data_IF_904332451977
#
_entry.id   IF_904332451977
#
_cell.length_a   1.000
_cell.length_b   1.000
_cell.length_c   1.000
_cell.angle_alpha   90.00
_cell.angle_beta   90.00
_cell.angle_gamma   90.00
#
_symmetry.space_group_name_H-M   'P 1'
#
loop_
_entity.id
_entity.type
_entity.pdbx_description
1 polymer ?
#
# COMPACT_ATOMS: atom_id res chain seq x y z
N UNK A 1 -35.04 -2.35 14.30
CA UNK A 1 -34.04 -2.30 13.49
C UNK A 1 -33.81 -1.59 13.37
N UNK A 2 -32.94 -1.29 13.13
CA UNK A 2 -32.22 -1.17 12.80
C UNK A 2 -31.36 -1.59 12.33
N UNK A 3 -31.58 -1.20 12.30
CA UNK A 3 -30.42 -1.86 11.68
C UNK A 3 -29.60 -1.42 11.23
N UNK A 4 -30.19 -1.29 11.24
CA UNK A 4 -29.34 -1.60 10.55
C UNK A 4 -28.24 -0.13 9.75
N UNK A 5 -28.58 -0.06 10.30
CA UNK A 5 -27.11 0.97 10.44
C UNK A 5 -25.85 0.48 10.34
N UNK A 6 -25.44 -0.34 9.33
CA UNK A 6 -24.05 -0.94 9.55
C UNK A 6 -22.78 0.30 9.64
N UNK A 7 -22.36 0.28 10.98
CA UNK A 7 -21.06 1.24 10.53
C UNK A 7 -20.05 0.43 10.13
N UNK A 8 -19.83 1.18 8.74
CA UNK A 8 -18.94 0.14 8.51
C UNK A 8 -17.69 0.62 8.84
N UNK A 9 -16.38 -0.93 9.55
CA UNK A 9 -15.57 -0.30 10.43
C UNK A 9 -14.49 -0.58 9.29
N UNK A 10 -13.57 0.62 8.83
CA UNK A 10 -11.99 -0.45 7.93
C UNK A 10 -11.37 -0.50 9.03
N UNK A 11 -10.47 -1.94 8.56
CA UNK A 11 -9.66 -2.89 9.44
C UNK A 11 -8.73 -2.11 9.70
N UNK A 12 -7.75 -2.85 10.40
CA UNK A 12 -6.21 -2.01 10.12
C UNK A 12 -5.08 -3.13 9.06
N UNK A 13 -4.45 -3.01 8.81
CA UNK A 13 -3.06 -4.07 8.28
C UNK A 13 -2.76 -4.80 9.31
N UNK A 14 -2.80 -5.55 9.55
CA UNK A 14 -1.69 -6.89 10.31
C UNK A 14 -0.41 -7.27 10.03
N UNK A 15 0.00 -7.27 8.36
CA UNK A 15 1.18 -7.41 8.05
C UNK A 15 1.05 -7.51 6.55
N UNK A 16 2.07 -7.40 5.83
CA UNK A 16 2.34 -6.94 4.46
C UNK A 16 3.60 -7.77 4.09
N UNK A 17 2.90 -8.77 2.93
CA UNK A 17 4.11 -9.38 2.31
C UNK A 17 4.22 -8.80 0.72
N UNK A 18 5.14 -8.63 -0.03
CA UNK A 18 5.87 -8.32 -1.19
C UNK A 18 6.25 -9.19 -2.04
N UNK A 19 5.65 -9.63 -3.08
CA UNK A 19 6.53 -10.31 -4.07
C UNK A 19 7.11 -9.92 -5.20
N UNK A 20 7.57 -10.65 -6.46
CA UNK A 20 8.06 -9.60 -7.66
C UNK A 20 6.85 -8.87 -7.97
N UNK A 21 5.73 -9.38 -7.82
CA UNK A 21 4.16 -8.75 -8.47
C UNK A 21 3.43 -8.70 -8.15
N UNK A 22 3.22 -8.73 -6.27
CA UNK A 22 2.08 -8.68 -6.26
C UNK A 22 2.11 -8.06 -4.61
N UNK A 23 1.38 -7.24 -3.99
CA UNK A 23 1.58 -6.70 -2.71
C UNK A 23 0.27 -7.41 -1.91
N UNK A 24 0.50 -8.20 -1.14
CA UNK A 24 -0.44 -8.72 0.08
C UNK A 24 -0.63 -8.12 1.52
N UNK A 25 -1.77 -8.19 1.61
CA UNK A 25 -2.04 -7.10 3.05
C UNK A 25 -2.92 -7.75 3.97
N UNK A 26 -2.52 -8.60 5.25
CA UNK A 26 -3.56 -9.05 6.36
C UNK A 26 -4.12 -8.25 6.99
N UNK A 27 -5.45 -8.72 7.24
CA UNK A 27 -5.68 -7.21 7.88
C UNK A 27 -6.79 -7.72 9.58
N UNK A 28 -6.79 -7.30 9.97
CA UNK A 28 -7.31 -7.25 11.51
C UNK A 28 -9.01 -7.93 11.18
N UNK A 29 -9.66 -8.07 10.56
CA UNK A 29 -10.72 -9.26 10.02
C UNK A 29 -10.46 -9.82 9.58
N UNK A 30 -9.41 -10.87 9.43
CA UNK A 30 -9.33 -11.95 9.19
C UNK A 30 -9.54 -12.11 6.98
N UNK A 31 -9.23 -10.76 6.23
CA UNK A 31 -9.31 -10.92 4.73
C UNK A 31 -7.92 -10.58 4.97
N UNK A 32 -7.45 -11.32 3.48
CA UNK A 32 -6.59 -10.65 2.78
C UNK A 32 -6.77 -10.27 1.72
N UNK A 33 -6.00 -8.73 1.34
CA UNK A 33 -6.30 -7.86 -0.01
C UNK A 33 -4.74 -8.68 -0.77
N UNK A 34 -4.82 -8.87 -2.13
CA UNK A 34 -3.95 -9.06 -2.77
C UNK A 34 -4.06 -7.79 -4.24
N UNK A 35 -2.56 -7.17 -4.58
CA UNK A 35 -3.58 -6.34 -5.44
C UNK A 35 -1.83 -6.33 -6.36
N UNK A 36 -1.77 -5.70 -7.56
CA UNK A 36 -0.82 -5.79 -8.05
C UNK A 36 0.04 -4.77 -7.77
N UNK A 37 1.18 -5.31 -7.80
CA UNK A 37 2.46 -4.57 -7.33
C UNK A 37 2.86 -3.42 -8.54
N UNK A 38 2.55 -3.34 -9.41
CA UNK A 38 2.38 -2.46 -10.72
C UNK A 38 2.00 -1.52 -10.49
N UNK A 39 0.49 -1.81 -9.64
CA UNK A 39 -0.40 -0.53 -9.12
C UNK A 39 0.45 1.00 -8.33
N UNK A 40 1.56 0.42 -7.94
CA UNK A 40 2.35 1.27 -7.07
C UNK A 40 3.56 1.38 -7.45
N UNK A 41 3.96 2.50 -8.89
CA UNK A 41 5.17 1.95 -9.32
C UNK A 41 6.31 2.25 -8.83
N UNK A 42 6.79 3.58 -7.94
CA UNK A 42 7.79 3.14 -7.09
C UNK A 42 7.56 1.74 -5.76
N UNK A 43 6.98 0.91 -5.63
CA UNK A 43 7.05 -0.21 -4.92
C UNK A 43 7.55 -0.88 -6.31
N UNK A 44 7.27 -0.61 -7.35
CA UNK A 44 7.56 -1.84 -8.50
C UNK A 44 8.79 -1.97 -8.84
N UNK A 45 9.86 -0.23 -8.53
CA UNK A 45 10.78 -0.39 -9.13
C UNK A 45 11.87 -0.29 -8.21
N UNK A 46 11.35 -0.40 -7.04
CA UNK A 46 12.38 -0.39 -5.58
C UNK A 46 13.01 -1.58 -5.65
N UNK A 47 13.82 -1.88 -4.87
CA UNK A 47 14.27 -2.89 -4.61
C UNK A 47 13.91 -4.09 -3.85
N UNK A 48 14.36 -5.15 -3.93
CA UNK A 48 13.59 -6.26 -2.77
C UNK A 48 13.68 -6.00 -1.19
N UNK A 49 14.90 -5.29 -0.97
CA UNK A 49 15.33 -5.02 0.55
C UNK A 49 14.54 -3.62 0.77
N UNK A 50 14.73 -2.58 0.03
CA UNK A 50 13.36 -1.41 -0.07
C UNK A 50 11.92 -1.23 0.23
N UNK A 51 11.46 -2.72 -0.48
CA UNK A 51 10.28 -3.49 -0.18
C UNK A 51 10.16 -3.94 0.93
N UNK A 52 11.00 -4.21 1.61
CA UNK A 52 10.69 -5.30 2.83
C UNK A 52 10.86 -4.07 4.00
N UNK A 53 11.10 -3.06 3.81
CA UNK A 53 11.52 -1.59 4.64
C UNK A 53 10.05 -0.89 4.60
N UNK A 54 9.17 -1.59 5.44
CA UNK A 54 7.82 -0.73 5.53
C UNK A 54 7.39 -0.50 7.46
N UNK A 55 6.32 0.29 7.47
CA UNK A 55 6.42 0.45 8.73
C UNK A 55 4.60 0.66 8.57
N UNK A 56 4.17 0.44 9.96
CA UNK A 56 2.51 1.39 9.89
C UNK A 56 2.32 2.21 10.37
N UNK A 57 1.64 3.50 9.77
CA UNK A 57 1.13 4.36 10.06
C UNK A 57 -0.27 4.67 10.41
N UNK A 58 -0.60 5.70 11.35
CA UNK A 58 -2.01 5.39 12.16
C UNK A 58 -2.48 3.92 12.62
N UNK A 59 -1.70 3.20 13.49
CA UNK A 59 -1.65 2.14 13.91
C UNK A 59 -2.64 1.29 13.02
N UNK A 60 -2.12 0.78 11.60
CA UNK A 60 -2.04 0.41 11.12
C UNK A 60 -3.22 0.23 9.66
N UNK A 61 -3.93 1.63 9.94
CA UNK A 61 -4.49 2.59 8.64
C UNK A 61 -4.04 2.51 7.59
N UNK A 62 -2.63 2.08 7.25
CA UNK A 62 -1.50 2.48 6.06
C UNK A 62 -0.51 2.00 6.69
N UNK A 63 0.58 2.04 5.95
CA UNK A 63 1.52 1.59 5.13
C UNK A 63 2.45 2.67 4.67
N UNK A 64 3.66 2.78 5.38
CA UNK A 64 4.71 3.70 4.79
C UNK A 64 6.23 2.68 4.33
N UNK A 65 6.36 3.51 3.44
CA UNK A 65 8.25 2.85 2.71
C UNK A 65 8.53 4.34 2.73
N UNK A 66 9.70 4.46 3.69
CA UNK A 66 10.71 5.45 3.79
C UNK A 66 11.33 5.74 2.88
N UNK A 67 12.27 4.60 1.82
CA UNK A 67 13.10 4.55 1.07
C UNK A 67 12.49 4.86 -0.07
N UNK A 68 11.20 4.80 -0.25
CA UNK A 68 10.69 5.21 -1.40
C UNK A 68 9.63 5.95 -1.20
N UNK A 69 9.25 6.76 0.04
CA UNK A 69 8.18 7.71 -0.09
C UNK A 69 7.31 7.28 -0.71
N UNK A 70 6.48 6.23 0.08
CA UNK A 70 5.64 5.52 -0.30
C UNK A 70 4.56 5.13 0.51
N UNK A 71 3.44 5.74 0.38
CA UNK A 71 2.45 5.66 1.49
C UNK A 71 1.04 4.83 0.83
N UNK A 72 0.63 4.07 1.47
CA UNK A 72 -0.73 2.93 0.88
C UNK A 72 -1.90 2.58 2.12
N UNK A 73 -2.89 3.74 2.00
CA UNK A 73 -3.80 3.04 2.83
C UNK A 73 -4.64 1.95 2.87
N UNK A 74 -4.98 1.31 3.97
CA UNK A 74 -5.92 -0.09 3.88
C UNK A 74 -7.33 0.20 2.92
N UNK A 75 -7.55 1.60 3.58
CA UNK A 75 -8.79 2.07 2.57
C UNK A 75 -8.61 2.10 1.26
N UNK A 76 -7.54 2.69 1.11
CA UNK A 76 -7.33 2.98 -0.59
C UNK A 76 -7.26 1.19 -1.49
N UNK A 77 -6.44 0.18 -0.77
CA UNK A 77 -6.68 -0.82 -1.08
C UNK A 77 -7.95 -1.74 -1.16
N UNK A 78 -9.04 -1.80 -0.26
CA UNK A 78 -10.39 -2.04 -0.25
C UNK A 78 -11.01 -1.18 -1.66
N UNK A 79 -10.99 -0.33 -1.71
CA UNK A 79 -11.56 0.69 -3.24
C UNK A 79 -10.90 0.03 -4.28
N UNK A 80 -10.02 -0.17 -4.09
CA UNK A 80 -9.28 -0.79 -5.45
C UNK A 80 -8.25 0.48 -6.00
N UNK A 81 -8.41 1.13 -5.62
CA UNK A 81 -7.39 2.63 -5.73
C UNK A 81 -5.77 2.43 -6.00
N UNK A 82 -5.33 2.69 -7.49
CA UNK A 82 -3.67 2.59 -7.52
C UNK A 82 -3.36 3.59 -6.66
N UNK A 83 -1.85 4.04 -7.29
CA UNK A 83 -1.48 4.77 -6.88
C UNK A 83 -1.67 5.91 -7.54
N UNK A 84 -2.13 7.60 -6.73
CA UNK A 84 -2.27 8.83 -7.50
C UNK A 84 -1.56 9.55 -8.57
N UNK A 85 -0.25 9.03 -8.41
CA UNK A 85 1.27 9.11 -8.45
C UNK A 85 1.14 10.09 -10.31
N UNK A 86 1.43 11.71 -10.63
CA UNK A 86 1.59 11.58 -11.86
C UNK A 86 2.70 10.77 -12.68
N UNK A 87 2.90 10.50 -14.10
CA UNK A 87 3.79 10.37 -14.48
C UNK A 87 4.77 11.08 -14.38
N UNK A 88 4.75 12.76 -14.44
CA UNK A 88 5.56 13.64 -14.59
C UNK A 88 6.46 13.21 -13.29
N UNK A 89 5.65 13.17 -11.69
CA UNK A 89 6.60 12.94 -10.27
C UNK A 89 6.70 11.68 -10.69
N UNK A 90 6.67 10.51 -10.90
CA UNK A 90 7.24 9.87 -10.87
C UNK A 90 8.58 9.65 -11.55
N UNK A 91 8.73 10.16 -13.03
CA UNK A 91 10.25 10.28 -13.23
C UNK A 91 10.56 10.66 -12.77
N UNK A 92 10.26 12.31 -12.27
CA UNK A 92 11.56 12.84 -11.20
C UNK A 92 11.84 12.09 -9.81
N UNK A 93 10.69 11.29 -9.87
CA UNK A 93 11.72 10.32 -8.59
C UNK A 93 12.52 9.54 -9.14
N UNK A 94 12.38 8.64 -10.19
CA UNK A 94 13.63 7.93 -11.07
C UNK A 94 14.67 9.03 -10.95
N UNK A 95 14.64 9.94 -12.01
CA UNK A 95 15.60 10.90 -11.72
C UNK A 95 16.85 10.71 -10.60
N UNK A 96 16.28 10.75 -9.27
CA UNK A 96 16.29 11.47 -8.52
C UNK A 96 17.52 9.85 -7.57
N UNK A 97 16.94 8.27 -8.06
CA UNK A 97 17.56 7.64 -7.83
C UNK A 97 19.03 7.39 -8.70
N UNK A 98 19.18 8.25 -9.47
CA UNK A 98 20.75 7.86 -9.83
C UNK A 98 21.11 7.15 -11.16
N UNK A 99 20.39 7.29 -11.43
CA UNK A 99 20.20 6.65 -13.40
C UNK A 99 19.93 7.19 -13.90
#
# INVERSE_FOLDING_TARGET
MNTSVTEFVIPDALSVTITDDTLCVDLTDGRTISVPLAWYPRLFHGTVEERNKWRFIGKGHGIHWDALDEDISVEGLLLGKPSGESQASFKRWLNTRGN
#
